data_IF_530389400918
#
_entry.id   IF_530389400918
#
_cell.length_a   1.000
_cell.length_b   1.000
_cell.length_c   1.000
_cell.angle_alpha   90.00
_cell.angle_beta   90.00
_cell.angle_gamma   90.00
#
_symmetry.space_group_name_H-M   'P 1'
#
loop_
_entity.id
_entity.type
_entity.pdbx_description
1 polymer ?
#
# COMPACT_ATOMS: atom_id res chain seq x y z
N UNK A 1 11.91 6.41 -3.71
CA UNK A 1 11.15 7.24 -2.51
C UNK A 1 12.86 6.48 -1.30
N UNK A 2 12.70 7.35 -0.70
CA UNK A 2 14.16 7.27 0.50
C UNK A 2 13.48 5.69 1.62
N UNK A 3 14.18 4.96 1.78
CA UNK A 3 13.75 4.12 2.84
C UNK A 3 13.38 4.66 4.21
N UNK A 4 13.77 5.35 4.39
CA UNK A 4 13.38 5.95 6.26
C UNK A 4 11.97 6.42 6.35
N UNK A 5 11.92 6.89 5.17
CA UNK A 5 10.66 7.90 4.56
C UNK A 5 9.74 6.56 4.66
N UNK A 6 9.87 5.68 3.56
CA UNK A 6 8.66 4.59 3.66
C UNK A 6 9.02 3.94 4.77
N UNK A 7 9.45 3.57 5.91
CA UNK A 7 9.47 3.12 7.02
C UNK A 7 8.28 3.96 8.12
N UNK A 8 8.82 5.06 8.06
CA UNK A 8 8.46 6.48 8.67
C UNK A 8 6.50 6.26 8.02
N UNK A 9 6.66 6.40 7.20
CA UNK A 9 4.50 6.51 6.71
C UNK A 9 4.34 5.13 6.89
N UNK A 10 4.84 3.73 7.02
CA UNK A 10 4.08 2.62 7.73
C UNK A 10 3.66 2.30 8.77
N UNK A 11 4.88 3.20 9.71
CA UNK A 11 4.60 3.45 11.23
C UNK A 11 3.31 3.84 11.07
N UNK A 12 3.30 5.52 10.87
CA UNK A 12 2.42 6.35 10.40
C UNK A 12 0.77 5.35 10.38
N UNK A 13 0.89 4.57 9.23
CA UNK A 13 -0.54 4.26 8.72
C UNK A 13 -0.79 3.00 9.89
N UNK A 14 0.20 2.11 10.01
CA UNK A 14 -0.26 1.68 11.40
C UNK A 14 -0.64 2.35 12.88
N UNK A 15 0.18 3.20 13.29
CA UNK A 15 0.04 3.75 14.43
C UNK A 15 -1.06 4.63 14.68
N UNK A 16 -1.39 5.73 13.72
CA UNK A 16 -2.52 6.23 13.67
C UNK A 16 -3.80 6.28 13.05
N UNK A 17 -4.01 5.25 11.94
CA UNK A 17 -4.82 5.22 11.26
C UNK A 17 -5.26 3.36 11.13
N UNK A 18 -4.62 2.48 12.21
CA UNK A 18 -4.86 1.32 11.98
C UNK A 18 -4.88 0.38 11.51
N UNK A 19 -3.87 0.88 10.21
CA UNK A 19 -3.50 -0.11 9.21
C UNK A 19 -2.88 -1.66 9.56
N UNK A 20 -3.46 -2.67 9.24
CA UNK A 20 -3.11 -3.65 9.70
C UNK A 20 -2.67 -4.79 8.68
N UNK A 21 -1.93 -5.58 8.63
CA UNK A 21 -1.01 -6.82 7.88
C UNK A 21 -3.21 -7.38 7.87
N UNK A 22 -3.17 -8.02 6.43
CA UNK A 22 -3.86 -9.22 6.38
C UNK A 22 -3.19 -10.61 6.46
N UNK A 23 -3.81 -11.53 6.49
CA UNK A 23 -3.65 -12.82 6.64
C UNK A 23 -2.06 -13.16 5.61
N UNK A 24 -2.38 -12.64 4.01
CA UNK A 24 -1.00 -12.85 2.59
C UNK A 24 -0.48 -11.67 2.69
N UNK A 25 -0.65 -9.90 2.98
CA UNK A 25 -0.11 -9.31 3.06
C UNK A 25 0.00 -8.64 4.01
N UNK A 26 1.42 -7.87 4.06
CA UNK A 26 1.94 -6.93 5.47
C UNK A 26 1.49 -5.61 5.00
N UNK A 27 1.80 -4.76 5.90
CA UNK A 27 1.41 -3.23 5.65
C UNK A 27 2.02 -2.21 4.58
N UNK A 28 3.62 -3.17 4.87
CA UNK A 28 4.65 -2.61 3.92
C UNK A 28 4.45 -2.97 2.42
N UNK A 29 3.77 -4.23 1.82
CA UNK A 29 3.78 -4.79 0.70
C UNK A 29 2.29 -4.00 -0.04
N UNK A 30 1.29 -3.66 1.27
CA UNK A 30 0.33 -3.29 0.94
C UNK A 30 0.71 -1.52 -0.01
N UNK A 31 1.32 -0.74 1.24
CA UNK A 31 1.99 0.76 0.87
C UNK A 31 2.96 0.78 -0.29
N UNK A 32 3.89 -0.77 -0.04
CA UNK A 32 5.02 -0.37 -1.64
C UNK A 32 4.16 -0.60 -3.09
N UNK A 33 3.14 -1.63 -2.96
CA UNK A 33 1.87 -1.52 -3.90
C UNK A 33 1.18 -0.29 -4.36
N UNK A 34 0.65 0.37 -3.43
CA UNK A 34 0.19 1.82 -3.74
C UNK A 34 1.10 2.67 -4.33
N UNK A 35 1.86 2.72 -3.74
CA UNK A 35 2.99 3.96 -3.75
C UNK A 35 3.66 3.17 -5.32
N UNK A 36 3.87 2.41 -5.62
CA UNK A 36 4.39 1.47 -7.11
C UNK A 36 2.84 2.15 -8.63
N UNK A 37 1.75 1.94 -7.98
CA UNK A 37 1.25 2.10 -8.70
C UNK A 37 0.56 3.81 -9.12
N UNK A 38 0.78 4.61 -7.95
CA UNK A 38 0.68 6.12 -8.05
C UNK A 38 2.54 6.76 -8.78
N UNK A 39 3.24 6.45 -8.32
CA UNK A 39 4.16 7.47 -8.86
C UNK A 39 4.58 6.72 -10.54
N UNK A 40 3.93 5.69 -10.86
CA UNK A 40 4.79 4.70 -12.39
C UNK A 40 3.57 5.21 -12.70
N UNK A 41 2.23 5.32 -12.75
CA UNK A 41 1.30 5.82 -13.47
C UNK A 41 0.81 3.75 -14.18
N UNK A 42 1.65 2.73 -13.50
CA UNK A 42 1.09 1.60 -14.27
C UNK A 42 -0.48 0.53 -14.35
N UNK A 43 -0.23 0.22 -15.00
CA UNK A 43 -1.49 -0.75 -15.00
C UNK A 43 -1.60 -2.13 -14.42
N UNK A 44 -2.72 -2.21 -13.12
CA UNK A 44 -2.63 -3.46 -12.25
C UNK A 44 -1.90 -5.01 -12.96
N UNK A 45 -1.81 -5.16 -14.06
CA UNK A 45 -1.31 -6.65 -14.95
C UNK A 45 -0.10 -6.20 -14.83
N UNK A 46 1.09 -5.25 -14.36
CA UNK A 46 2.22 -5.08 -14.13
C UNK A 46 2.32 -5.67 -12.26
N UNK A 47 1.36 -4.70 -11.86
CA UNK A 47 1.88 -4.74 -10.55
C UNK A 47 1.55 -6.45 -10.12
N UNK A 48 0.64 -7.22 -10.68
CA UNK A 48 0.15 -8.90 -10.29
C UNK A 48 1.48 -9.48 -10.46
N UNK A 49 2.47 -9.02 -12.00
CA UNK A 49 3.62 -10.03 -11.86
C UNK A 49 5.07 -9.54 -11.49
N UNK A 50 4.77 -7.91 -10.68
CA UNK A 50 5.57 -7.79 -9.76
C UNK A 50 5.94 -8.45 -8.25
N UNK A 51 4.31 -8.32 -7.62
CA UNK A 51 4.13 -8.36 -6.36
C UNK A 51 3.11 -10.16 -6.20
N UNK A 52 2.80 -10.61 -7.34
CA UNK A 52 2.59 -11.90 -7.66
C UNK A 52 1.12 -12.39 -7.05
N UNK A 53 0.54 -11.10 -7.11
CA UNK A 53 -0.98 -10.60 -6.08
C UNK A 53 -2.06 -11.03 -7.24
N UNK A 54 -3.28 -11.06 -7.07
CA UNK A 54 -4.38 -11.27 -7.87
C UNK A 54 -4.70 -9.91 -8.30
N UNK A 55 -5.17 -9.29 -9.10
CA UNK A 55 -5.86 -8.05 -9.68
C UNK A 55 -6.71 -7.44 -7.99
N UNK A 56 -8.10 -8.46 -7.81
CA UNK A 56 -8.65 -8.08 -7.41
C UNK A 56 -8.36 -7.86 -5.69
N UNK A 57 -6.76 -8.68 -5.29
CA UNK A 57 -5.93 -8.31 -4.21
C UNK A 57 -5.67 -7.12 -4.50
N UNK A 58 -4.99 -6.63 -5.68
CA UNK A 58 -4.27 -5.24 -5.16
C UNK A 58 -5.04 -4.51 -5.55
N UNK A 59 -6.37 -4.28 -5.88
CA UNK A 59 -7.81 -3.27 -5.87
C UNK A 59 -7.74 -3.02 -4.62
N UNK A 60 -8.48 -4.15 -3.56
CA UNK A 60 -8.58 -4.51 -1.71
C UNK A 60 -7.15 -3.36 -1.64
N UNK A 61 -5.99 -3.97 -1.70
CA UNK A 61 -4.92 -3.23 -1.00
C UNK A 61 -5.02 -1.72 -1.03
N UNK A 62 -5.26 -1.28 -2.42
CA UNK A 62 -4.81 -0.16 -2.82
C UNK A 62 -5.86 0.94 -2.09
N UNK A 63 -7.20 0.37 -1.96
CA UNK A 63 -8.36 1.19 -1.37
C UNK A 63 -8.24 1.02 0.31
N UNK A 64 -7.82 0.49 0.75
CA UNK A 64 -7.52 0.23 2.46
C UNK A 64 -6.64 1.52 2.25
N UNK A 65 -5.06 1.18 1.60
CA UNK A 65 -4.11 2.32 2.02
C UNK A 65 -4.98 3.92 1.29
N UNK A 66 -5.41 3.91 0.07
CA UNK A 66 -5.91 5.23 -0.22
C UNK A 66 -6.61 5.98 1.05
N UNK A 67 -7.74 5.03 1.60
CA UNK A 67 -8.73 5.56 3.02
C UNK A 67 -7.39 5.79 4.21
N UNK A 68 -6.62 5.26 4.15
CA UNK A 68 -5.34 5.05 5.38
C UNK A 68 -5.18 6.62 5.55
N UNK A 69 -4.72 6.89 4.06
CA UNK A 69 -3.66 8.05 3.43
C UNK A 69 -4.57 9.60 3.95
N UNK A 70 -5.92 9.00 3.75
CA UNK A 70 -7.41 10.61 3.43
C UNK A 70 -7.21 10.33 5.00
N UNK A 71 -7.44 9.23 5.42
CA UNK A 71 -7.71 9.73 6.97
C UNK A 71 -6.53 10.29 8.30
N UNK A 72 -5.44 10.23 7.79
CA UNK A 72 -3.88 10.49 8.11
C UNK A 72 -4.24 12.05 7.87
N UNK A 73 -4.57 12.53 6.85
CA UNK A 73 -4.65 13.82 6.54
C UNK A 73 -5.70 14.60 7.10
N UNK A 74 -6.46 13.90 7.75
CA UNK A 74 -7.27 14.43 8.43
C UNK A 74 -7.34 14.56 10.10
#
# INVERSE_FOLDING_TARGET
>A
MDRRCFAILCHLLRIIVGLTSTEFVDVEEMVAMFLHILVRDVKNRVIQREFMRSSKTISRHFNMVLLAVIRLQL
#
